data_IF_642079437929
#
_entry.id   IF_642079437929
#
_cell.length_a   1.000
_cell.length_b   1.000
_cell.length_c   1.000
_cell.angle_alpha   90.00
_cell.angle_beta   90.00
_cell.angle_gamma   90.00
#
_symmetry.space_group_name_H-M   'P 1'
#
loop_
_entity.id
_entity.type
_entity.pdbx_description
1 polymer ?
#
# COMPACT_ATOMS: atom_id res chain seq x y z
N UNK A 1 15.93 -13.83 -31.66
CA UNK A 1 14.64 -15.36 -31.77
C UNK A 1 14.50 -16.54 -30.51
N UNK A 2 15.73 -16.58 -30.16
CA UNK A 2 16.02 -17.80 -29.23
C UNK A 2 15.43 -17.42 -27.82
N UNK A 3 15.60 -15.95 -27.73
CA UNK A 3 14.70 -15.19 -26.05
C UNK A 3 13.17 -15.33 -26.51
N UNK A 4 12.78 -14.67 -27.76
CA UNK A 4 11.56 -15.20 -27.87
C UNK A 4 10.73 -16.29 -27.82
N UNK A 5 10.95 -17.24 -28.51
CA UNK A 5 11.23 -18.59 -28.35
C UNK A 5 11.29 -19.05 -26.45
N UNK A 6 11.79 -18.68 -25.95
CA UNK A 6 11.87 -19.19 -24.29
C UNK A 6 10.89 -18.67 -23.86
N UNK A 7 10.53 -17.04 -23.87
CA UNK A 7 9.29 -16.51 -23.22
C UNK A 7 8.03 -17.12 -23.65
N UNK A 8 7.85 -17.60 -24.97
CA UNK A 8 6.73 -18.37 -25.20
C UNK A 8 6.93 -19.88 -24.70
N UNK A 9 7.63 -20.73 -24.33
CA UNK A 9 8.00 -21.63 -23.90
C UNK A 9 7.55 -21.72 -22.51
N UNK A 10 7.88 -20.40 -21.62
CA UNK A 10 7.35 -20.31 -19.99
C UNK A 10 6.17 -20.13 -20.03
N UNK A 11 5.46 -19.34 -21.07
CA UNK A 11 4.16 -19.28 -20.72
C UNK A 11 3.78 -19.83 -21.19
N UNK A 12 3.68 -21.54 -22.14
CA UNK A 12 2.99 -22.40 -22.50
C UNK A 12 3.39 -23.73 -21.27
N UNK A 13 3.91 -23.49 -20.41
CA UNK A 13 4.69 -24.36 -19.35
C UNK A 13 3.61 -24.06 -18.64
N UNK A 14 3.51 -22.70 -18.06
CA UNK A 14 2.56 -22.24 -16.86
C UNK A 14 1.25 -22.26 -17.13
N UNK A 15 1.17 -22.11 -17.93
CA UNK A 15 -0.57 -22.36 -18.51
C UNK A 15 -0.65 -23.61 -18.78
N UNK A 16 -0.05 -24.70 -19.01
CA UNK A 16 -0.20 -25.93 -18.95
C UNK A 16 -0.38 -26.49 -17.32
N UNK A 17 0.60 -26.11 -16.64
CA UNK A 17 0.48 -26.21 -15.17
C UNK A 17 -0.81 -25.58 -14.46
N UNK A 18 -0.84 -24.72 -15.19
CA UNK A 18 -2.26 -23.84 -14.02
C UNK A 18 -3.42 -24.31 -14.19
N UNK A 19 -3.61 -24.93 -15.76
CA UNK A 19 -4.68 -25.62 -16.01
C UNK A 19 -5.09 -27.32 -15.62
N UNK A 20 -4.29 -27.94 -15.19
CA UNK A 20 -4.13 -29.59 -15.04
C UNK A 20 -4.13 -29.41 -13.08
N UNK A 21 -3.42 -28.22 -12.40
CA UNK A 21 -3.42 -28.53 -10.83
C UNK A 21 -2.31 -29.62 -10.68
N UNK A 22 -1.70 -30.01 -11.81
CA UNK A 22 -0.53 -30.61 -11.90
C UNK A 22 0.36 -30.79 -10.74
N UNK A 23 0.76 -31.20 -9.80
CA UNK A 23 1.61 -30.97 -8.66
C UNK A 23 3.36 -31.55 -9.48
N UNK A 24 3.07 -32.12 -10.52
CA UNK A 24 4.92 -32.79 -10.65
C UNK A 24 5.71 -32.12 -10.47
N UNK A 25 6.90 -32.56 -9.55
CA UNK A 25 8.08 -31.85 -9.35
C UNK A 25 8.45 -31.53 -10.43
N UNK A 26 8.91 -32.78 -11.63
CA UNK A 26 9.44 -32.57 -12.97
C UNK A 26 9.16 -31.61 -13.53
N UNK A 27 7.32 -31.21 -13.51
CA UNK A 27 7.28 -29.88 -14.48
C UNK A 27 7.41 -28.67 -13.83
N UNK A 28 7.61 -28.84 -12.52
CA UNK A 28 8.41 -27.21 -12.02
C UNK A 28 9.13 -27.17 -11.85
N UNK A 29 10.06 -27.80 -12.13
CA UNK A 29 11.44 -27.87 -12.12
C UNK A 29 11.99 -27.63 -13.40
N UNK A 30 11.27 -28.01 -14.47
CA UNK A 30 11.58 -27.75 -15.67
C UNK A 30 11.28 -25.90 -16.17
N UNK A 31 9.86 -25.99 -15.24
CA UNK A 31 9.35 -24.23 -15.88
C UNK A 31 10.71 -23.37 -15.10
N UNK A 32 10.86 -23.35 -14.26
CA UNK A 32 12.07 -23.23 -13.41
C UNK A 32 13.59 -22.56 -14.19
N UNK A 33 14.06 -23.87 -14.78
CA UNK A 33 15.17 -24.17 -15.60
C UNK A 33 14.85 -22.86 -16.83
N UNK A 34 13.53 -23.16 -17.38
CA UNK A 34 13.51 -22.34 -18.68
C UNK A 34 13.44 -21.00 -18.43
N UNK A 35 12.74 -20.37 -17.09
CA UNK A 35 12.66 -18.98 -16.51
C UNK A 35 14.30 -18.66 -16.37
N UNK A 36 15.09 -19.25 -15.75
CA UNK A 36 17.10 -19.45 -15.40
C UNK A 36 17.54 -19.05 -16.83
N UNK A 37 17.32 -19.96 -17.83
CA UNK A 37 17.58 -19.57 -19.02
C UNK A 37 17.06 -18.04 -19.78
N UNK A 38 16.00 -18.00 -19.90
CA UNK A 38 15.16 -16.84 -20.50
C UNK A 38 15.85 -15.56 -19.94
N UNK A 39 16.25 -15.24 -18.34
CA UNK A 39 17.14 -14.48 -17.95
C UNK A 39 18.41 -14.47 -18.10
N UNK A 40 19.01 -15.61 -18.27
CA UNK A 40 20.37 -15.57 -18.93
C UNK A 40 20.66 -14.53 -20.44
N UNK A 41 19.35 -14.86 -21.22
CA UNK A 41 19.42 -14.87 -22.70
C UNK A 41 19.25 -13.38 -22.72
N UNK A 42 18.16 -12.91 -21.69
CA UNK A 42 17.90 -11.33 -21.28
C UNK A 42 18.95 -10.51 -20.54
N UNK A 43 20.12 -10.87 -19.86
CA UNK A 43 21.22 -10.43 -18.87
C UNK A 43 22.41 -9.97 -20.92
N UNK A 44 22.51 -11.28 -21.66
CA UNK A 44 22.92 -11.30 -22.77
C UNK A 44 22.57 -10.23 -23.98
N UNK A 45 21.52 -10.01 -24.04
CA UNK A 45 21.02 -8.70 -25.17
C UNK A 45 21.10 -7.47 -24.08
N UNK A 46 20.88 -7.47 -22.79
CA UNK A 46 21.55 -6.24 -21.98
C UNK A 46 22.74 -5.83 -22.16
N UNK A 47 23.63 -6.59 -22.26
CA UNK A 47 25.12 -6.68 -22.74
C UNK A 47 25.41 -6.19 -23.73
N UNK A 48 24.64 -6.95 -24.54
CA UNK A 48 24.95 -6.17 -26.28
C UNK A 48 24.50 -4.97 -26.79
N UNK A 49 23.10 -4.82 -25.97
CA UNK A 49 22.37 -3.50 -26.98
C UNK A 49 23.21 -2.25 -26.08
N UNK A 50 23.30 -2.76 -24.77
CA UNK A 50 23.50 -1.19 -23.92
C UNK A 50 24.92 -0.59 -23.99
N UNK A 51 25.71 -0.74 -24.44
CA UNK A 51 26.94 -0.31 -24.60
C UNK A 51 27.33 0.43 -26.44
N UNK A 52 27.00 -0.21 -27.08
CA UNK A 52 26.62 0.50 -28.74
C UNK A 52 25.67 1.83 -28.08
N UNK A 53 24.72 1.43 -27.63
CA UNK A 53 23.75 2.66 -27.18
C UNK A 53 24.12 3.98 -26.17
N UNK A 54 24.72 3.57 -25.25
CA UNK A 54 25.37 4.76 -24.91
C UNK A 54 26.87 5.30 -25.64
N UNK A 55 27.55 4.70 -26.30
CA UNK A 55 28.54 4.90 -27.16
C UNK A 55 27.80 5.82 -28.13
N UNK A 56 27.14 5.38 -28.93
CA UNK A 56 25.91 6.35 -29.77
C UNK A 56 25.37 7.38 -29.23
N UNK A 57 25.03 7.52 -27.65
CA UNK A 57 24.64 8.43 -27.03
C UNK A 57 25.65 9.43 -27.00
N UNK A 58 26.70 9.19 -26.27
CA UNK A 58 27.99 9.80 -26.06
C UNK A 58 28.76 10.62 -27.38
N UNK A 59 28.64 10.08 -28.62
CA UNK A 59 29.13 10.63 -29.65
C UNK A 59 27.87 11.69 -29.92
N UNK A 60 26.54 11.34 -30.03
CA UNK A 60 26.01 12.50 -30.50
C UNK A 60 26.01 13.37 -29.56
N UNK A 61 26.02 13.35 -27.94
CA UNK A 61 26.66 14.55 -27.35
C UNK A 61 27.54 15.43 -27.63
N UNK A 62 29.11 14.55 -28.10
CA UNK A 62 29.80 15.12 -28.39
C UNK A 62 29.54 16.11 -29.54
N UNK A 63 29.24 15.77 -30.45
CA UNK A 63 28.84 16.08 -31.93
C UNK A 63 28.39 17.16 -31.75
N UNK A 64 27.44 17.24 -30.54
CA UNK A 64 26.22 18.32 -30.30
C UNK A 64 26.79 19.49 -29.66
N UNK A 65 27.85 19.43 -28.62
CA UNK A 65 28.60 20.11 -27.86
C UNK A 65 29.50 20.71 -28.94
N UNK A 66 30.33 20.11 -29.96
CA UNK A 66 31.35 20.62 -31.24
C UNK A 66 30.53 21.44 -31.90
N UNK A 67 29.28 21.48 -32.29
CA UNK A 67 28.63 22.33 -33.20
C UNK A 67 27.92 23.64 -33.10
N UNK A 68 27.41 23.15 -31.51
CA UNK A 68 26.51 24.29 -30.83
C UNK A 68 27.23 25.05 -30.10
N UNK A 69 26.74 26.32 -29.98
CA UNK A 69 27.49 27.45 -29.74
C UNK A 69 26.76 27.27 -27.75
N UNK A 70 27.70 27.80 -27.07
CA UNK A 70 27.52 27.21 -25.43
C UNK A 70 26.56 27.93 -24.86
N UNK A 71 25.85 28.71 -25.33
CA UNK A 71 24.53 29.58 -24.75
C UNK A 71 23.60 28.62 -25.09
N UNK A 72 23.35 28.22 -26.47
CA UNK A 72 22.24 27.00 -26.94
C UNK A 72 22.54 25.86 -26.38
N UNK A 73 23.27 25.49 -25.81
CA UNK A 73 23.54 24.04 -25.25
C UNK A 73 23.20 24.20 -24.14
N UNK A 74 23.54 25.10 -23.31
CA UNK A 74 22.80 25.82 -22.05
C UNK A 74 21.48 25.49 -21.89
N UNK A 75 20.90 26.36 -22.89
CA UNK A 75 19.39 26.46 -23.27
C UNK A 75 18.91 25.37 -23.26
N UNK A 76 19.02 24.37 -23.85
CA UNK A 76 18.58 22.82 -24.22
C UNK A 76 18.86 22.03 -22.83
N UNK A 77 19.79 22.08 -22.41
CA UNK A 77 19.42 21.29 -21.15
C UNK A 77 19.09 21.66 -19.91
N UNK A 78 18.77 22.82 -19.88
CA UNK A 78 18.06 24.04 -18.82
C UNK A 78 16.42 23.39 -19.22
N UNK A 79 16.25 23.98 -20.41
CA UNK A 79 15.19 23.55 -21.38
C UNK A 79 14.56 21.86 -20.50
N UNK A 80 15.45 20.73 -20.94
CA UNK A 80 15.35 19.50 -20.97
C UNK A 80 14.86 19.03 -18.86
N UNK A 81 15.73 19.60 -18.44
CA UNK A 81 15.47 19.80 -17.22
C UNK A 81 14.22 20.33 -16.49
N UNK A 82 13.94 21.89 -16.63
CA UNK A 82 12.65 22.23 -16.84
C UNK A 82 11.62 21.33 -17.02
N UNK A 83 11.29 20.55 -18.39
CA UNK A 83 10.03 20.38 -18.07
C UNK A 83 10.20 18.49 -17.83
N UNK A 84 11.46 17.90 -17.15
CA UNK A 84 11.48 16.81 -16.51
C UNK A 84 11.00 17.09 -14.65
N UNK A 85 11.58 18.26 -14.65
CA UNK A 85 11.22 19.08 -13.00
C UNK A 85 9.30 19.00 -13.07
N UNK A 86 8.47 20.00 -14.23
CA UNK A 86 7.27 19.81 -14.44
C UNK A 86 6.88 19.10 -14.10
N UNK A 87 7.07 17.84 -15.21
CA UNK A 87 6.37 16.35 -14.96
C UNK A 87 6.57 15.38 -13.89
N UNK A 88 7.49 16.00 -13.03
CA UNK A 88 7.84 15.28 -11.83
C UNK A 88 6.70 16.30 -10.38
N UNK A 89 6.57 17.27 -11.09
CA UNK A 89 6.08 18.28 -10.09
C UNK A 89 4.16 17.90 -9.80
N UNK A 90 3.95 17.82 -11.27
CA UNK A 90 2.55 17.52 -11.77
C UNK A 90 2.27 16.44 -11.27
N UNK A 91 2.31 14.61 -11.34
CA UNK A 91 2.97 13.67 -11.39
C UNK A 91 2.80 13.96 -9.28
N UNK A 92 3.97 14.54 -8.69
CA UNK A 92 3.38 14.41 -7.37
C UNK A 92 2.73 15.11 -6.60
N UNK A 93 2.02 16.02 -7.28
CA UNK A 93 0.85 17.35 -7.09
C UNK A 93 -0.46 16.67 -7.48
N UNK A 94 -0.77 15.69 -8.38
CA UNK A 94 -1.82 14.56 -8.78
C UNK A 94 -1.89 13.65 -7.54
N UNK A 95 -0.67 13.26 -6.99
CA UNK A 95 -0.71 12.12 -5.89
C UNK A 95 -0.94 12.58 -4.62
N UNK A 96 -0.53 13.27 -4.47
CA UNK A 96 -0.50 14.62 -3.03
C UNK A 96 -2.36 15.32 -2.81
N UNK A 97 -2.68 15.80 -3.84
CA UNK A 97 -4.31 16.06 -4.09
C UNK A 97 -5.17 14.92 -4.14
N UNK A 98 -5.30 13.54 -4.47
CA UNK A 98 -5.53 12.22 -4.10
C UNK A 98 -5.44 12.26 -3.06
N UNK A 99 -4.54 12.07 -2.00
CA UNK A 99 -4.40 11.82 -0.80
C UNK A 99 -4.97 12.61 0.21
N UNK A 100 -4.89 13.60 0.04
CA UNK A 100 -5.34 15.12 0.65
C UNK A 100 -6.99 14.83 0.80
N UNK A 101 -7.56 14.46 -0.71
CA UNK A 101 -9.06 14.78 -0.80
C UNK A 101 -9.72 12.83 0.23
N UNK A 102 -8.40 11.69 -0.22
CA UNK A 102 -8.82 10.20 0.64
C UNK A 102 -8.88 11.29 1.79
N UNK A 103 -7.99 11.76 2.25
CA UNK A 103 -7.86 11.58 4.07
C UNK A 103 -9.05 12.67 4.82
N UNK A 104 -9.56 13.51 3.81
CA UNK A 104 -10.64 14.58 4.19
C UNK A 104 -11.83 13.82 4.47
N UNK A 105 -11.71 13.10 3.09
CA UNK A 105 -13.38 11.68 3.17
C UNK A 105 -13.59 10.96 4.95
N UNK A 106 -12.24 10.57 4.80
CA UNK A 106 -12.35 9.25 5.98
C UNK A 106 -12.45 10.21 7.30
N UNK A 107 -11.55 11.48 7.56
CA UNK A 107 -11.73 12.42 9.00
C UNK A 107 -13.17 11.73 9.68
N UNK A 108 -14.46 12.18 9.12
CA UNK A 108 -15.64 12.30 9.37
C UNK A 108 -15.98 10.96 9.98
N UNK A 109 -15.78 9.29 9.37
CA UNK A 109 -15.69 8.56 9.46
C UNK A 109 -14.68 7.84 10.72
N UNK A 110 -13.77 8.54 10.72
CA UNK A 110 -12.62 8.04 11.75
C UNK A 110 -12.80 8.58 13.08
N UNK A 111 -13.50 9.47 13.13
CA UNK A 111 -14.00 10.64 14.20
C UNK A 111 -15.45 10.01 14.88
N UNK A 112 -16.07 9.77 14.02
CA UNK A 112 -17.45 9.06 14.59
C UNK A 112 -17.06 7.66 15.47
N UNK A 113 -15.87 7.13 14.36
CA UNK A 113 -15.72 5.64 15.07
C UNK A 113 -14.72 5.98 16.90
N UNK A 114 -13.96 6.99 17.25
CA UNK A 114 -13.76 7.21 18.01
C UNK A 114 -14.66 7.77 19.39
N UNK A 115 -15.79 8.52 18.64
CA UNK A 115 -16.36 8.95 19.60
C UNK A 115 -17.87 8.23 20.06
N UNK A 116 -18.17 6.50 19.44
CA UNK A 116 -18.67 5.25 19.55
C UNK A 116 -18.14 4.73 21.01
N UNK A 117 -16.19 4.60 20.50
CA UNK A 117 -15.58 4.37 21.56
C UNK A 117 -15.51 4.97 22.63
N UNK A 118 -15.29 5.99 23.02
CA UNK A 118 -15.70 7.17 24.07
C UNK A 118 -17.06 6.86 24.91
N UNK A 119 -18.19 6.40 23.65
CA UNK A 119 -19.86 6.49 24.53
C UNK A 119 -19.69 5.19 25.26
N UNK A 120 -18.97 4.30 24.74
CA UNK A 120 -19.05 2.24 24.94
C UNK A 120 -18.06 2.60 26.16
N UNK A 121 -17.20 3.25 26.30
CA UNK A 121 -16.43 3.04 27.76
C UNK A 121 -16.64 4.02 28.75
N UNK A 122 -17.56 4.65 28.24
CA UNK A 122 -18.21 5.91 29.54
C UNK A 122 -19.58 5.26 29.93
N UNK A 123 -20.03 3.98 28.97
CA UNK A 123 -21.47 3.24 29.95
C UNK A 123 -21.31 2.78 31.31
N UNK A 124 -20.11 2.33 31.72
CA UNK A 124 -20.01 2.10 33.18
C UNK A 124 -19.82 3.23 34.33
N UNK A 125 -19.43 4.55 33.70
CA UNK A 125 -18.55 5.26 34.85
C UNK A 125 -20.40 6.57 35.05
N UNK A 126 -21.30 6.42 34.41
CA UNK A 126 -22.17 7.93 34.23
C UNK A 126 -23.83 7.47 33.71
N UNK A 127 -24.79 7.51 34.23
CA UNK A 127 -26.44 7.46 34.40
C UNK A 127 -26.42 7.78 32.89
N UNK A 128 -25.58 7.81 31.48
CA UNK A 128 -25.78 7.58 30.27
C UNK A 128 -25.75 6.34 29.46
N UNK A 129 -27.09 6.01 29.84
CA UNK A 129 -27.83 4.86 28.89
C UNK A 129 -27.50 4.54 27.35
N UNK A 130 -26.27 4.48 27.03
CA UNK A 130 -25.95 4.26 25.78
C UNK A 130 -26.74 2.69 25.26
N UNK A 131 -27.83 2.93 24.46
CA UNK A 131 -29.27 1.87 24.26
C UNK A 131 -28.20 0.99 23.39
N UNK A 132 -28.34 -0.21 23.25
CA UNK A 132 -27.93 -1.04 21.96
C UNK A 132 -28.24 -0.98 20.84
N UNK A 133 -29.87 -0.23 21.28
CA UNK A 133 -30.17 -0.27 19.33
C UNK A 133 -29.67 1.09 18.72
N UNK A 134 -29.03 2.00 19.49
CA UNK A 134 -28.16 3.28 18.96
C UNK A 134 -26.91 3.11 18.83
N UNK A 135 -26.03 2.10 19.41
CA UNK A 135 -25.25 1.40 19.26
C UNK A 135 -25.00 0.82 17.78
N UNK A 136 -26.18 -0.28 17.64
CA UNK A 136 -26.27 -1.08 16.57
C UNK A 136 -26.47 0.11 15.23
N UNK A 137 -26.96 1.12 15.50
CA UNK A 137 -26.74 2.23 14.39
C UNK A 137 -26.01 3.07 14.24
N UNK A 138 -25.35 3.51 15.31
CA UNK A 138 -23.54 4.06 15.17
C UNK A 138 -23.09 3.05 14.52
N UNK A 139 -22.83 1.80 14.67
CA UNK A 139 -21.64 1.16 14.13
C UNK A 139 -22.34 0.88 12.49
N UNK A 140 -23.64 0.80 11.75
CA UNK A 140 -24.21 0.27 11.07
C UNK A 140 -24.06 2.02 10.25
N UNK A 141 -23.95 2.95 10.58
CA UNK A 141 -23.62 4.32 10.31
C UNK A 141 -22.08 4.30 9.76
N UNK A 142 -20.94 4.17 10.69
CA UNK A 142 -19.74 3.01 10.05
C UNK A 142 -19.57 2.26 9.65
N UNK A 143 -20.25 0.91 8.99
CA UNK A 143 -20.06 0.09 8.18
C UNK A 143 -19.81 0.89 6.76
N UNK A 144 -21.41 1.33 7.00
CA UNK A 144 -21.61 2.43 5.80
C UNK A 144 -20.60 3.59 4.72
N UNK A 145 -20.39 3.80 5.46
CA UNK A 145 -18.82 4.92 5.50
C UNK A 145 -17.92 4.03 5.30
N UNK A 146 -16.93 3.16 6.24
CA UNK A 146 -16.31 2.41 5.92
C UNK A 146 -16.12 1.59 4.90
N UNK A 147 -17.08 0.96 4.10
CA UNK A 147 -17.42 0.55 2.90
C UNK A 147 -16.90 1.63 1.36
N UNK A 148 -17.28 2.52 2.14
CA UNK A 148 -16.86 3.88 0.66
C UNK A 148 -15.19 4.14 0.76
N UNK A 149 -15.14 4.82 2.05
CA UNK A 149 -14.00 5.78 1.98
C UNK A 149 -12.80 5.14 2.88
N UNK A 150 -13.05 3.57 3.56
CA UNK A 150 -11.85 2.71 4.40
C UNK A 150 -10.85 2.83 3.58
N UNK A 151 -9.39 2.39 4.19
CA UNK A 151 -8.92 1.63 3.26
C UNK A 151 -8.23 0.38 3.32
N UNK A 152 -7.92 -0.35 2.45
CA UNK A 152 -7.96 -1.83 2.61
C UNK A 152 -7.26 -2.71 4.35
N UNK A 153 -6.10 -1.79 4.71
CA UNK A 153 -5.78 -1.86 5.66
C UNK A 153 -6.97 -1.40 7.17
N UNK A 154 -7.16 -0.69 6.49
CA UNK A 154 -8.36 -0.16 7.91
C UNK A 154 -9.72 -1.51 8.05
N UNK A 155 -10.14 -1.49 6.69
CA UNK A 155 -11.16 -2.59 6.57
C UNK A 155 -10.87 -4.02 6.79
N UNK A 156 -9.45 -4.58 6.33
CA UNK A 156 -8.81 -5.85 7.17
C UNK A 156 -9.38 -5.64 9.10
N UNK A 157 -8.19 -4.53 9.21
CA UNK A 157 -8.32 -4.84 10.97
C UNK A 157 -9.45 -5.05 11.55
N UNK A 158 -10.61 -4.28 10.69
CA UNK A 158 -11.99 -3.99 11.39
C UNK A 158 -12.96 -5.27 11.31
N UNK A 159 -12.44 -5.70 9.93
CA UNK A 159 -12.86 -7.12 9.86
C UNK A 159 -12.17 -8.28 10.48
N UNK A 160 -10.93 -7.92 11.23
CA UNK A 160 -10.54 -8.92 12.27
C UNK A 160 -10.76 -8.82 13.76
N UNK A 161 -11.04 -7.87 14.26
CA UNK A 161 -11.32 -7.17 15.40
C UNK A 161 -13.09 -7.71 15.52
N UNK A 162 -14.23 -7.95 14.44
CA UNK A 162 -15.56 -8.02 14.57
C UNK A 162 -15.74 -9.28 14.48
N UNK A 163 -14.69 -10.27 14.08
CA UNK A 163 -14.38 -11.99 13.73
C UNK A 163 -14.08 -12.09 15.45
N UNK A 164 -12.99 -11.37 15.85
CA UNK A 164 -12.69 -12.02 17.37
C UNK A 164 -14.11 -11.44 18.59
N UNK A 165 -14.50 -10.25 18.05
CA UNK A 165 -15.48 -10.08 19.59
C UNK A 165 -17.15 -11.12 19.06
N UNK A 166 -16.65 -11.95 18.56
CA UNK A 166 -18.10 -12.87 18.14
C UNK A 166 -17.28 -13.92 19.10
N UNK A 167 -16.21 -14.12 19.50
CA UNK A 167 -14.92 -15.18 20.03
C UNK A 167 -15.36 -15.30 21.51
N UNK A 168 -16.24 -14.02 21.90
CA UNK A 168 -15.94 -13.86 23.41
C UNK A 168 -14.27 -13.86 24.19
N UNK A 169 -13.44 -13.26 23.23
CA UNK A 169 -11.31 -12.94 23.50
C UNK A 169 -11.44 -12.14 23.96
N UNK A 170 -11.99 -11.11 24.97
CA UNK A 170 -11.88 -9.64 25.54
C UNK A 170 -10.83 -8.45 25.40
N UNK A 171 -9.34 -9.84 25.67
CA UNK A 171 -8.08 -9.13 25.83
C UNK A 171 -7.57 -9.02 24.57
N UNK A 172 -8.07 -9.75 23.60
CA UNK A 172 -7.11 -9.43 21.80
C UNK A 172 -8.51 -8.73 21.75
N UNK A 173 -9.42 -8.64 22.19
CA UNK A 173 -10.22 -7.57 21.52
C UNK A 173 -10.07 -6.16 21.42
N UNK A 174 -9.37 -5.85 22.74
CA UNK A 174 -8.97 -4.35 22.89
C UNK A 174 -7.46 -3.82 22.70
N UNK A 175 -7.03 -4.87 22.13
CA UNK A 175 -5.90 -4.81 20.97
C UNK A 175 -6.45 -4.75 19.75
N UNK A 176 -7.26 -5.45 19.17
CA UNK A 176 -7.70 -4.96 17.97
C UNK A 176 -8.56 -3.39 17.36
N UNK A 177 -8.45 -3.15 18.95
CA UNK A 177 -9.34 -1.87 18.40
C UNK A 177 -8.15 -1.05 18.38
N UNK A 178 -7.15 -0.85 19.05
CA UNK A 178 -6.08 -0.14 18.99
C UNK A 178 -5.36 -0.40 17.70
N UNK A 179 -5.37 -1.66 16.97
CA UNK A 179 -4.81 -1.52 16.00
C UNK A 179 -5.75 -0.65 14.63
N UNK A 180 -7.30 -0.62 14.48
CA UNK A 180 -7.66 -0.03 14.06
C UNK A 180 -7.39 1.51 14.20
N UNK A 181 -7.70 1.33 15.13
CA UNK A 181 -7.25 3.14 15.79
C UNK A 181 -5.83 3.25 15.04
N UNK A 182 -5.11 3.08 15.21
CA UNK A 182 -3.74 3.10 14.44
C UNK A 182 -3.41 2.99 13.12
N UNK A 183 -3.86 2.10 12.66
CA UNK A 183 -4.29 1.86 11.00
C UNK A 183 -5.26 3.20 10.22
N UNK A 184 -6.28 3.81 10.93
CA UNK A 184 -7.18 4.97 10.60
C UNK A 184 -6.09 6.01 11.07
N UNK A 185 -5.05 6.32 11.84
CA UNK A 185 -4.12 7.32 12.04
C UNK A 185 -2.89 7.61 10.90
N UNK A 186 -2.48 6.11 10.33
CA UNK A 186 -1.63 6.59 9.14
C UNK A 186 -2.34 6.36 8.27
N UNK A 187 -3.65 6.69 7.82
CA UNK A 187 -4.36 6.81 6.53
C UNK A 187 -4.58 7.92 6.64
N UNK A 188 -4.62 9.06 7.75
CA UNK A 188 -4.62 10.00 7.86
C UNK A 188 -3.11 11.04 8.17
N UNK A 189 -2.16 10.29 7.67
CA UNK A 189 -1.01 10.35 7.51
C UNK A 189 -0.52 10.97 9.27
N UNK A 190 -1.31 10.72 10.16
CA UNK A 190 -0.70 10.76 11.57
C UNK A 190 0.32 9.52 11.99
N UNK A 191 1.48 8.89 12.96
CA UNK A 191 2.27 8.46 12.75
C UNK A 191 1.21 7.49 14.27
N UNK A 192 1.41 5.71 13.83
CA UNK A 192 1.23 4.99 15.09
C UNK A 192 1.49 5.30 16.83
N UNK A 193 0.95 5.42 17.25
CA UNK A 193 1.16 4.66 18.67
C UNK A 193 1.45 3.62 19.05
N UNK A 194 2.56 3.20 20.66
CA UNK A 194 2.89 2.31 20.91
C UNK A 194 1.66 1.24 21.16
N UNK A 195 1.61 -0.06 21.74
CA UNK A 195 0.46 -0.77 21.78
C UNK A 195 0.22 -0.39 23.86
N UNK A 196 -0.66 -0.26 23.75
CA UNK A 196 -1.51 0.11 25.01
C UNK A 196 -2.01 1.75 25.36
N UNK A 197 -1.30 2.66 24.33
CA UNK A 197 -1.47 4.08 24.25
C UNK A 197 -2.14 4.75 23.90
N UNK A 198 -2.99 4.25 22.81
CA UNK A 198 -4.28 4.99 22.77
C UNK A 198 -5.32 4.53 23.75
N UNK A 199 -5.36 2.94 24.02
CA UNK A 199 -6.28 2.96 24.78
C UNK A 199 -6.15 3.13 26.45
N UNK A 200 -5.03 3.78 26.63
CA UNK A 200 -4.88 4.34 27.98
C UNK A 200 -5.80 5.84 28.09
N UNK A 201 -5.84 6.28 27.37
CA UNK A 201 -7.13 7.75 26.69
C UNK A 201 -8.68 7.28 27.17
N UNK A 202 -9.00 5.92 27.24
CA UNK A 202 -10.13 5.35 27.46
C UNK A 202 -10.07 4.16 28.74
N UNK A 203 -8.72 3.77 29.03
CA UNK A 203 -8.70 2.74 30.29
C UNK A 203 -8.31 3.13 31.21
N UNK A 204 -8.07 3.52 32.53
CA UNK A 204 -7.11 3.94 33.61
C UNK A 204 -6.37 2.86 33.72
N UNK A 205 -6.23 1.17 33.50
CA UNK A 205 -5.52 0.65 33.91
C UNK A 205 -4.71 -0.84 32.78
N UNK A 206 -5.38 -0.26 31.87
CA UNK A 206 -4.77 -1.09 30.54
C UNK A 206 -3.46 -1.70 30.55
N UNK A 207 -2.50 -0.86 31.24
CA UNK A 207 -1.00 -1.87 31.60
C UNK A 207 -0.98 -3.47 32.47
N UNK A 208 -1.96 -2.88 33.16
CA UNK A 208 -2.51 -4.31 33.97
C UNK A 208 -3.00 -5.46 33.15
N UNK A 209 -4.15 -4.81 31.95
CA UNK A 209 -4.41 -5.62 31.07
C UNK A 209 -3.53 -6.41 30.16
N UNK A 210 -2.46 -5.68 30.05
CA UNK A 210 -1.82 -5.92 28.71
C UNK A 210 -0.30 -7.02 29.09
N UNK A 211 0.12 -7.15 30.46
CA UNK A 211 1.06 -7.63 31.37
C UNK A 211 0.38 -8.94 31.62
N UNK A 212 -0.78 -9.85 31.00
CA UNK A 212 -1.32 -11.03 31.37
C UNK A 212 -1.05 -11.68 29.60
#
# INVERSE_FOLDING_TARGET
MIFVASIIGIFILASFIGRKNNDSIILKSLLLLLIIFGLYQFVLLLIEYIPPFIISTITFLHTMTSTLDAVVLVALITGVITLLNSFYSKYSESKNKRREYLSSKRETPYSEFIELINKVSQQGNNNCIYSEEDMLKDISSFNSKLILWGSPNVVKKWNAFRKNSLQNNSENTLILIEEVMNEMRKDLGVKSVEKGGLLSIFINDIEKILEK
#
